data_IF_340659974284
#
_entry.id   IF_340659974284
#
_cell.length_a   1.000
_cell.length_b   1.000
_cell.length_c   1.000
_cell.angle_alpha   90.00
_cell.angle_beta   90.00
_cell.angle_gamma   90.00
#
_symmetry.space_group_name_H-M   'P 1'
#
loop_
_entity.id
_entity.type
_entity.pdbx_description
1 polymer ?
#
# COMPACT_ATOMS: atom_id res chain seq x y z
N UNK A 1 -4.48 -20.22 21.09
CA UNK A 1 -2.96 -20.09 21.32
C UNK A 1 -2.49 -18.61 21.10
N UNK A 2 -1.40 -18.67 21.15
CA UNK A 2 -0.73 -16.98 21.61
C UNK A 2 0.75 -16.93 20.55
N UNK A 3 0.86 -16.02 19.89
CA UNK A 3 2.18 -15.39 19.09
C UNK A 3 2.51 -14.75 19.90
N UNK A 4 4.36 -15.35 20.33
CA UNK A 4 4.98 -14.11 20.93
C UNK A 4 5.93 -13.52 19.88
N UNK A 5 6.01 -12.48 19.04
CA UNK A 5 7.01 -11.70 18.10
C UNK A 5 7.87 -10.77 19.01
N UNK A 6 8.73 -10.18 18.50
CA UNK A 6 9.77 -9.11 19.09
C UNK A 6 9.28 -7.69 19.19
N UNK A 7 9.30 -7.02 20.23
CA UNK A 7 8.89 -6.08 21.03
C UNK A 7 9.13 -4.74 19.98
N UNK A 8 8.02 -3.80 19.10
CA UNK A 8 8.81 -2.16 18.36
C UNK A 8 8.46 -1.77 19.35
N UNK A 9 9.19 -0.71 19.75
CA UNK A 9 8.88 0.38 20.81
C UNK A 9 8.98 1.77 20.21
N UNK A 10 9.04 1.89 18.91
CA UNK A 10 8.72 3.34 18.22
C UNK A 10 7.61 3.56 17.95
N UNK A 11 6.40 3.10 18.10
CA UNK A 11 5.21 2.99 17.86
C UNK A 11 5.27 2.44 16.22
N UNK A 12 3.96 2.89 15.46
CA UNK A 12 3.22 2.44 14.35
C UNK A 12 3.58 3.61 12.96
N UNK A 13 3.29 3.17 11.69
CA UNK A 13 3.17 4.49 11.19
C UNK A 13 1.60 5.02 11.00
N UNK A 14 1.14 4.30 11.77
CA UNK A 14 -0.08 5.38 11.73
C UNK A 14 0.11 6.32 13.25
N UNK A 15 0.53 5.91 14.13
CA UNK A 15 1.44 6.91 15.19
C UNK A 15 2.28 8.22 14.68
N UNK A 16 3.00 7.90 13.57
CA UNK A 16 3.85 9.03 12.97
C UNK A 16 2.74 9.65 11.67
N UNK A 17 2.26 8.97 11.11
CA UNK A 17 0.70 9.63 10.46
C UNK A 17 0.33 11.08 11.21
N UNK A 18 -0.70 10.59 12.28
CA UNK A 18 -1.54 10.99 13.15
C UNK A 18 -0.40 12.32 14.01
N UNK A 19 0.86 11.85 14.39
CA UNK A 19 1.82 13.11 15.27
C UNK A 19 2.65 14.14 13.88
N UNK A 20 2.55 13.47 12.30
CA UNK A 20 2.57 14.75 11.25
C UNK A 20 1.97 16.01 11.40
N UNK A 21 0.39 15.83 11.41
CA UNK A 21 -0.80 16.76 11.20
C UNK A 21 -0.75 17.73 11.96
N UNK A 22 0.18 17.33 13.20
CA UNK A 22 0.01 18.08 14.33
C UNK A 22 1.87 18.90 14.40
N UNK A 23 2.76 18.65 14.10
CA UNK A 23 3.96 18.48 14.69
C UNK A 23 4.91 18.86 12.97
N UNK A 24 3.50 18.72 11.90
CA UNK A 24 4.39 19.21 10.55
C UNK A 24 5.02 17.87 9.93
N UNK A 25 5.52 18.29 8.23
CA UNK A 25 5.10 16.97 7.45
C UNK A 25 6.51 16.20 7.84
N UNK A 26 6.54 14.96 7.28
CA UNK A 26 7.36 14.23 7.84
C UNK A 26 8.31 14.53 6.53
N UNK A 27 9.96 14.43 7.00
CA UNK A 27 11.24 14.54 5.62
C UNK A 27 10.58 13.52 4.65
N UNK A 28 10.62 13.75 3.24
CA UNK A 28 10.65 12.70 2.31
C UNK A 28 11.59 11.70 2.54
N UNK A 29 13.31 11.96 3.03
CA UNK A 29 13.68 10.81 3.19
C UNK A 29 13.71 9.72 4.09
N UNK A 30 13.07 10.14 5.26
CA UNK A 30 12.34 9.26 6.48
C UNK A 30 11.47 8.29 6.05
N UNK A 31 10.72 8.90 4.60
CA UNK A 31 8.84 8.36 4.52
C UNK A 31 9.95 7.37 3.56
N UNK A 32 10.87 7.53 2.66
CA UNK A 32 11.48 6.50 1.30
C UNK A 32 12.35 5.53 2.29
N UNK A 33 13.05 6.06 3.55
CA UNK A 33 13.63 4.56 4.19
C UNK A 33 12.86 3.82 4.95
N UNK A 34 11.53 3.97 5.14
CA UNK A 34 10.46 3.48 6.18
C UNK A 34 9.66 2.61 4.70
N UNK A 35 9.42 3.07 3.37
CA UNK A 35 8.95 2.03 2.46
C UNK A 35 9.80 1.43 1.96
N UNK A 36 11.58 1.70 1.67
CA UNK A 36 12.17 0.67 1.09
C UNK A 36 12.14 -0.49 2.07
N UNK A 37 11.75 -0.31 3.80
CA UNK A 37 12.04 -1.60 4.70
C UNK A 37 10.85 -2.24 4.34
N UNK A 38 9.83 -1.83 4.04
CA UNK A 38 8.55 -2.15 3.55
C UNK A 38 8.30 -2.94 2.21
N UNK A 39 9.02 -2.74 1.02
CA UNK A 39 9.47 -2.93 0.18
C UNK A 39 10.41 -4.37 0.25
N UNK A 40 11.26 -4.23 0.97
CA UNK A 40 12.31 -5.21 1.53
C UNK A 40 12.02 -6.44 1.87
N UNK A 41 10.66 -6.43 2.93
CA UNK A 41 10.07 -7.30 3.58
C UNK A 41 8.71 -8.16 2.37
N UNK A 42 8.52 -7.01 1.69
CA UNK A 42 7.36 -7.77 0.84
C UNK A 42 8.06 -8.17 -0.34
N UNK A 43 9.15 -7.79 -0.95
CA UNK A 43 9.71 -8.79 -1.68
C UNK A 43 9.61 -10.33 -1.00
N UNK A 44 10.14 -10.42 -0.15
CA UNK A 44 10.64 -11.69 0.62
C UNK A 44 9.78 -12.00 1.19
N UNK A 45 8.27 -11.90 1.34
CA UNK A 45 6.84 -12.43 1.04
C UNK A 45 6.43 -12.86 -0.10
N UNK A 46 6.58 -12.09 -1.42
CA UNK A 46 6.23 -12.48 -2.97
C UNK A 46 7.17 -13.69 -3.64
N UNK A 47 8.63 -13.58 -2.94
CA UNK A 47 9.50 -14.53 -3.39
C UNK A 47 9.43 -15.65 -2.76
N UNK A 48 8.03 -15.77 -1.77
CA UNK A 48 8.28 -17.57 -1.17
C UNK A 48 6.54 -17.83 -1.92
N UNK A 49 5.95 -16.72 -2.94
CA UNK A 49 4.27 -17.11 -3.72
C UNK A 49 3.61 -16.43 -2.62
N UNK A 50 3.69 -15.93 -1.79
CA UNK A 50 2.68 -15.27 -0.63
C UNK A 50 2.42 -14.01 -0.83
N UNK A 51 0.85 -12.93 -1.34
CA UNK A 51 0.83 -12.09 -1.00
C UNK A 51 -0.10 -11.37 0.31
N UNK A 52 0.52 -10.30 0.66
CA UNK A 52 0.58 -9.83 2.20
C UNK A 52 -1.14 -9.59 2.26
N UNK A 53 -1.61 -8.84 1.64
CA UNK A 53 -3.04 -8.15 1.49
C UNK A 53 -3.69 -7.27 2.73
N UNK A 54 -2.50 -6.65 3.81
CA UNK A 54 -2.79 -5.95 4.64
C UNK A 54 -1.63 -5.29 5.07
N UNK A 55 -1.00 -4.63 4.13
CA UNK A 55 -0.24 -3.60 3.95
C UNK A 55 -0.95 -1.87 4.48
N UNK A 56 -0.83 -1.86 5.51
CA UNK A 56 -1.39 -1.02 6.12
C UNK A 56 -0.73 0.15 7.54
N UNK A 57 -0.55 1.15 7.45
CA UNK A 57 -0.04 2.01 8.46
C UNK A 57 0.00 1.96 9.89
N UNK A 58 -1.00 0.63 10.43
CA UNK A 58 -1.02 0.10 11.59
C UNK A 58 -0.38 -0.99 11.52
N UNK A 59 0.06 -1.77 10.61
CA UNK A 59 0.50 -2.89 10.45
C UNK A 59 2.29 -2.49 10.28
N UNK A 60 2.43 -1.52 10.24
CA UNK A 60 4.12 -1.03 9.59
C UNK A 60 4.68 -0.44 11.34
N UNK A 61 5.31 -1.37 11.76
CA UNK A 61 6.20 -0.98 13.44
C UNK A 61 7.81 -0.13 12.88
N UNK A 62 8.11 0.21 14.06
CA UNK A 62 9.68 0.87 14.27
C UNK A 62 9.90 0.13 15.85
N UNK A 63 11.42 -0.60 15.74
CA UNK A 63 12.06 -0.70 16.46
C UNK A 63 11.91 0.21 17.36
N UNK A 64 12.70 1.11 16.77
CA UNK A 64 13.33 2.36 17.81
C UNK A 64 12.41 3.14 17.35
N UNK A 65 11.93 4.04 19.05
CA UNK A 65 11.87 5.57 18.56
C UNK A 65 12.00 6.57 17.55
N UNK A 66 11.90 7.59 16.79
CA UNK A 66 12.37 8.33 15.68
C UNK A 66 13.33 8.26 14.66
N UNK A 67 12.99 6.48 14.47
CA UNK A 67 13.76 5.81 13.83
C UNK A 67 12.65 5.27 12.12
N UNK A 68 12.64 5.83 11.02
CA UNK A 68 11.82 4.85 10.02
C UNK A 68 12.36 3.74 9.42
N UNK A 69 13.50 3.38 10.14
CA UNK A 69 14.60 2.79 9.10
C UNK A 69 14.37 1.40 9.55
N UNK A 70 14.06 1.36 10.58
CA UNK A 70 14.64 0.10 11.50
C UNK A 70 12.74 -0.64 11.77
N UNK A 71 12.04 -0.50 10.38
CA UNK A 71 10.61 -0.75 10.49
C UNK A 71 10.51 -2.70 10.25
N UNK A 72 9.41 -2.83 10.45
CA UNK A 72 8.95 -3.76 11.01
C UNK A 72 7.47 -4.17 10.23
N UNK A 73 7.18 -4.97 9.14
CA UNK A 73 5.80 -5.23 8.35
C UNK A 73 5.17 -6.54 9.46
N UNK A 74 4.12 -6.41 9.97
CA UNK A 74 3.25 -7.11 11.21
C UNK A 74 1.96 -7.50 10.05
N UNK A 75 1.40 -8.64 10.73
CA UNK A 75 0.24 -9.37 10.27
C UNK A 75 0.29 -9.99 8.65
N UNK A 76 0.59 -11.25 9.09
CA UNK A 76 0.27 -12.21 8.18
C UNK A 76 -1.12 -12.74 8.27
N UNK A 77 -1.85 -12.62 8.97
CA UNK A 77 -2.77 -13.70 9.28
C UNK A 77 -4.05 -12.97 7.89
N UNK A 78 -4.09 -12.37 7.16
CA UNK A 78 -4.43 -12.22 5.82
C UNK A 78 -3.68 -12.76 4.94
N UNK A 79 -2.27 -13.34 4.93
CA UNK A 79 -1.60 -13.74 3.83
C UNK A 79 -2.02 -14.85 2.56
N UNK A 80 -2.09 -14.75 1.52
CA UNK A 80 -2.48 -16.41 0.74
C UNK A 80 -1.34 -16.80 -0.27
N UNK A 81 -1.31 -17.95 -0.13
CA UNK A 81 -0.28 -18.64 -1.05
C UNK A 81 -0.86 -18.84 -2.09
N UNK A 82 -0.06 -17.92 -2.94
CA UNK A 82 -0.60 -18.28 -4.22
C UNK A 82 0.33 -19.41 -4.98
N UNK A 83 0.23 -20.48 -5.70
CA UNK A 83 0.66 -22.14 -6.19
C UNK A 83 1.82 -21.10 -7.03
N UNK A 84 2.48 -20.07 -7.02
CA UNK A 84 3.54 -19.51 -8.18
C UNK A 84 4.30 -20.86 -8.57
N UNK A 85 4.56 -21.80 -8.25
CA UNK A 85 5.86 -22.82 -8.35
C UNK A 85 5.91 -23.33 -9.25
N UNK A 86 4.41 -23.45 -9.57
CA UNK A 86 4.01 -23.89 -11.48
C UNK A 86 4.23 -23.12 -12.38
N UNK A 87 4.37 -22.02 -12.29
CA UNK A 87 4.68 -20.66 -13.31
C UNK A 87 6.17 -20.26 -13.52
N UNK A 88 6.62 -20.83 -14.19
CA UNK A 88 7.88 -20.29 -14.81
C UNK A 88 7.50 -19.10 -15.25
N UNK A 89 8.37 -18.10 -14.59
CA UNK A 89 8.71 -16.29 -14.85
C UNK A 89 8.93 -15.79 -16.27
N UNK A 90 8.46 -16.84 -17.36
CA UNK A 90 8.87 -16.76 -18.92
C UNK A 90 7.81 -17.12 -19.53
N UNK A 91 6.64 -17.67 -19.23
CA UNK A 91 5.34 -18.42 -20.20
C UNK A 91 3.90 -18.00 -19.23
N UNK A 92 4.04 -16.81 -18.28
CA UNK A 92 2.58 -16.42 -17.84
C UNK A 92 2.10 -15.43 -18.97
N UNK A 93 1.55 -16.02 -20.09
CA UNK A 93 0.82 -15.05 -20.89
C UNK A 93 -0.32 -14.87 -20.14
N UNK A 94 -0.93 -13.55 -20.36
CA UNK A 94 -2.12 -12.60 -19.45
C UNK A 94 -3.03 -13.23 -18.48
N UNK A 95 -3.10 -14.60 -18.40
CA UNK A 95 -4.61 -15.23 -18.14
C UNK A 95 -4.28 -16.25 -17.25
N UNK A 96 -3.05 -16.14 -16.32
CA UNK A 96 -2.67 -17.33 -15.31
C UNK A 96 -3.16 -17.01 -14.29
N UNK A 97 -4.18 -16.36 -14.24
CA UNK A 97 -4.85 -15.67 -12.32
C UNK A 97 -6.05 -17.06 -11.86
N UNK A 98 -5.40 -17.47 -10.63
CA UNK A 98 -6.59 -18.84 -9.84
C UNK A 98 -7.48 -17.79 -9.41
N UNK A 99 -8.69 -17.75 -9.66
CA UNK A 99 -9.88 -17.51 -9.00
C UNK A 99 -10.22 -17.83 -7.61
N UNK A 100 -9.58 -16.77 -7.18
CA UNK A 100 -9.80 -16.86 -5.68
C UNK A 100 -11.29 -16.27 -5.34
N UNK A 101 -12.39 -17.44 -5.14
CA UNK A 101 -13.37 -16.31 -4.18
C UNK A 101 -13.33 -16.21 -2.72
N UNK A 102 -12.46 -14.88 -2.86
CA UNK A 102 -12.38 -14.37 -1.72
C UNK A 102 -13.97 -13.95 -0.96
N UNK A 103 -14.72 -14.68 0.47
CA UNK A 103 -15.65 -13.78 0.62
C UNK A 103 -15.26 -12.61 1.28
N UNK A 104 -15.77 -11.49 1.16
CA UNK A 104 -15.56 -10.28 1.41
C UNK A 104 -15.83 -9.87 2.76
N UNK A 105 -14.23 -10.17 3.33
CA UNK A 105 -14.26 -10.19 4.99
C UNK A 105 -12.84 -8.91 4.80
N UNK A 106 -12.63 -8.26 3.51
CA UNK A 106 -11.88 -6.80 4.46
C UNK A 106 -12.85 -5.61 4.81
N UNK A 107 -12.27 -5.88 6.12
CA UNK A 107 -12.68 -4.54 7.17
C UNK A 107 -12.39 -3.01 6.70
N UNK A 108 -13.09 -2.47 6.81
CA UNK A 108 -13.31 -0.85 6.42
C UNK A 108 -11.79 -0.06 6.23
N UNK A 109 -11.43 -0.77 7.50
CA UNK A 109 -9.91 0.20 7.44
C UNK A 109 -9.25 -0.08 6.47
N UNK A 110 -8.82 -1.38 6.01
CA UNK A 110 -8.12 -2.36 5.26
C UNK A 110 -8.84 -1.53 3.71
N UNK A 111 -9.27 -0.99 3.51
CA UNK A 111 -10.36 -0.40 2.70
C UNK A 111 -9.46 0.45 1.65
N UNK A 112 -9.12 1.36 2.62
CA UNK A 112 -8.22 2.83 2.45
C UNK A 112 -7.09 2.45 1.54
N UNK A 113 -6.81 1.73 1.73
CA UNK A 113 -5.26 1.06 1.24
C UNK A 113 -5.24 -0.02 0.08
N UNK A 114 -6.83 -1.00 -0.20
CA UNK A 114 -7.28 -1.74 -1.19
C UNK A 114 -6.95 -1.42 -2.35
N UNK A 115 -6.43 -2.17 -3.35
CA UNK A 115 -6.75 -2.00 -4.38
C UNK A 115 -7.86 -2.31 -5.12
N UNK A 116 -8.32 -1.70 -6.49
CA UNK A 116 -9.39 -1.21 -6.75
C UNK A 116 -10.28 -2.43 -7.27
N UNK A 117 -9.21 -3.37 -7.99
CA UNK A 117 -9.25 -5.07 -8.35
C UNK A 117 -9.88 -5.62 -7.31
N UNK A 118 -9.13 -5.25 -5.90
CA UNK A 118 -9.32 -6.39 -4.76
C UNK A 118 -10.88 -5.63 -4.11
N UNK A 119 -11.09 -4.78 -3.90
CA UNK A 119 -12.67 -4.20 -3.65
C UNK A 119 -13.62 -4.60 -4.65
N UNK A 120 -13.10 -4.74 -6.01
CA UNK A 120 -14.13 -5.10 -7.10
C UNK A 120 -14.39 -6.28 -7.32
N UNK A 121 -13.77 -7.40 -6.35
CA UNK A 121 -13.93 -8.75 -5.87
C UNK A 121 -13.07 -9.68 -7.29
N UNK A 122 -12.67 -8.66 -8.52
CA UNK A 122 -11.44 -9.38 -9.52
C UNK A 122 -10.47 -10.14 -8.93
N UNK A 123 -10.07 -10.98 -10.01
CA UNK A 123 -8.47 -11.46 -9.33
C UNK A 123 -7.85 -10.50 -9.55
N UNK A 124 -6.85 -11.05 -8.74
CA UNK A 124 -5.79 -10.16 -8.21
C UNK A 124 -4.56 -10.82 -7.85
N UNK A 125 -3.42 -10.15 -7.71
CA UNK A 125 -1.58 -10.61 -7.20
C UNK A 125 -1.09 -10.06 -6.50
N UNK A 126 0.33 -10.28 -7.05
CA UNK A 126 1.18 -9.94 -5.93
C UNK A 126 1.30 -7.91 -6.12
N UNK A 127 0.51 -7.53 -7.47
CA UNK A 127 0.70 -6.21 -7.71
C UNK A 127 -0.62 -5.56 -6.38
N UNK A 128 -1.08 -6.27 -5.92
CA UNK A 128 -2.54 -5.59 -5.16
C UNK A 128 -1.37 -5.10 -3.86
N UNK A 129 -0.17 -5.55 -3.21
CA UNK A 129 0.28 -4.87 -2.39
C UNK A 129 1.16 -3.90 -2.87
N UNK A 130 1.74 -3.90 -3.80
CA UNK A 130 2.19 -2.35 -4.87
C UNK A 130 1.20 -1.46 -4.30
N UNK A 131 -0.16 -1.48 -4.42
CA UNK A 131 -1.14 -0.28 -4.74
C UNK A 131 -0.95 0.31 -3.14
N UNK A 132 -1.43 -0.96 -2.36
CA UNK A 132 -1.00 -0.26 -0.83
C UNK A 132 0.08 0.10 -0.65
N UNK A 133 0.87 -0.16 -1.01
CA UNK A 133 2.32 0.50 -0.22
C UNK A 133 2.13 2.12 -1.21
N UNK A 134 1.53 2.13 -2.39
CA UNK A 134 1.20 3.72 -2.71
C UNK A 134 0.55 4.67 -1.73
N UNK A 135 -0.73 3.75 -1.29
CA UNK A 135 -1.82 4.25 -0.36
C UNK A 135 -1.09 4.70 0.45
N UNK A 136 -0.49 4.04 1.55
CA UNK A 136 0.61 4.25 2.55
C UNK A 136 1.35 5.51 2.55
N UNK A 137 2.66 5.81 1.51
CA UNK A 137 3.25 6.40 0.85
C UNK A 137 2.63 8.05 0.45
N UNK A 138 1.59 7.75 0.20
CA UNK A 138 0.71 8.92 0.35
C UNK A 138 0.17 9.63 1.20
N UNK A 139 -0.21 8.35 2.33
CA UNK A 139 -0.88 8.55 3.58
C UNK A 139 0.05 9.67 4.58
N UNK A 140 1.59 8.95 4.52
CA UNK A 140 2.66 9.22 5.28
C UNK A 140 2.91 11.09 4.48
N UNK A 141 3.00 10.86 3.21
CA UNK A 141 3.43 12.24 2.32
C UNK A 141 2.53 13.34 2.70
N UNK A 142 1.02 12.75 2.50
CA UNK A 142 0.05 14.17 2.52
C UNK A 142 -0.84 13.78 3.37
N UNK A 143 -1.31 12.86 4.10
CA UNK A 143 -2.13 12.69 5.28
C UNK A 143 -3.46 12.47 4.43
N UNK A 144 -3.37 11.71 3.30
CA UNK A 144 -4.37 11.50 2.31
C UNK A 144 -4.56 10.50 2.08
N UNK A 145 -5.35 10.07 1.70
CA UNK A 145 -5.67 8.18 0.77
C UNK A 145 -5.70 8.83 -0.87
N UNK A 146 -5.79 7.63 -1.70
CA UNK A 146 -6.18 7.84 -3.22
C UNK A 146 -7.39 7.80 -3.29
N UNK A 147 -8.52 7.51 -1.98
CA UNK A 147 -9.47 8.04 -2.42
C UNK A 147 -10.07 8.20 -1.31
N UNK A 148 -10.10 9.90 -0.90
CA UNK A 148 -10.82 10.74 -0.32
C UNK A 148 -12.44 10.65 -0.01
N UNK A 149 -12.72 9.78 1.48
CA UNK A 149 -13.74 9.97 2.22
C UNK A 149 -15.40 10.12 1.24
N UNK A 150 -15.84 9.02 1.35
CA UNK A 150 -17.58 9.38 1.60
C UNK A 150 -17.46 8.79 2.89
N UNK A 151 -17.80 9.21 3.53
CA UNK A 151 -19.57 8.11 4.49
C UNK A 151 -20.27 7.77 4.11
N UNK A 152 -20.80 8.35 2.07
CA UNK A 152 -21.27 7.72 1.10
C UNK A 152 -20.97 6.51 0.70
N UNK A 153 -19.44 6.39 0.80
CA UNK A 153 -19.01 4.73 0.41
C UNK A 153 -19.21 3.80 1.60
N UNK A 154 -19.06 4.81 2.71
CA UNK A 154 -18.67 3.63 3.75
C UNK A 154 -20.32 3.16 4.16
N UNK A 155 -21.03 4.19 4.11
CA UNK A 155 -22.46 3.88 3.88
C UNK A 155 -22.86 2.90 3.32
N UNK A 156 -22.53 2.68 1.75
CA UNK A 156 -22.69 2.05 0.51
C UNK A 156 -21.99 0.13 0.80
N UNK A 157 -20.60 0.75 1.61
CA UNK A 157 -20.51 -0.39 1.93
C UNK A 157 -21.55 -1.49 2.82
N UNK A 158 -22.25 -1.22 3.25
CA UNK A 158 -23.23 -2.31 3.92
C UNK A 158 -23.74 -3.02 3.05
N UNK A 159 -24.09 -2.87 1.46
CA UNK A 159 -24.51 -3.49 0.48
C UNK A 159 -23.21 -4.39 -0.44
N UNK A 160 -23.32 -5.59 0.09
CA UNK A 160 -21.99 -6.63 -0.04
C UNK A 160 -21.84 -6.82 -2.35
N UNK A 161 -23.34 -6.32 -2.36
CA UNK A 161 -23.35 -6.11 -3.96
C UNK A 161 -22.21 -5.04 -4.90
N UNK A 162 -22.12 -4.19 -3.86
CA UNK A 162 -21.99 -2.85 -4.26
C UNK A 162 -20.49 -2.77 -4.83
N UNK A 163 -19.79 -4.21 -4.06
CA UNK A 163 -18.12 -3.88 -4.62
C UNK A 163 -17.62 -3.57 -5.78
N UNK A 164 -18.46 -4.26 -6.63
CA UNK A 164 -18.34 -4.32 -8.49
C UNK A 164 -18.10 -3.01 -8.95
N UNK A 165 -19.54 -2.01 -8.08
CA UNK A 165 -19.88 -1.11 -8.75
C UNK A 165 -18.59 -0.42 -8.27
N UNK A 166 -18.08 -0.16 -7.07
CA UNK A 166 -17.17 0.43 -6.53
C UNK A 166 -15.59 0.35 -7.42
N UNK A 167 -15.29 -0.89 -7.32
CA UNK A 167 -14.16 -0.79 -8.18
C UNK A 167 -13.79 -0.36 -9.41
N UNK A 168 -15.13 -0.61 -10.03
CA UNK A 168 -15.53 0.68 -11.27
C UNK A 168 -15.16 2.14 -11.09
N UNK A 169 -15.45 2.65 -10.00
CA UNK A 169 -15.74 4.02 -9.60
C UNK A 169 -14.55 4.56 -9.37
N UNK A 170 -13.52 2.99 -8.45
CA UNK A 170 -12.28 3.59 -7.95
C UNK A 170 -11.36 4.25 -9.11
N UNK A 171 -10.94 5.55 -9.29
CA UNK A 171 -9.57 6.17 -10.09
C UNK A 171 -9.25 7.05 -9.34
N UNK A 172 -8.29 7.06 -9.51
CA UNK A 172 -7.10 7.48 -8.36
C UNK A 172 -6.86 8.78 -9.04
N UNK A 173 -6.88 10.20 -8.87
CA UNK A 173 -6.00 11.55 -9.37
C UNK A 173 -5.30 11.88 -8.49
N UNK A 174 -4.14 12.30 -8.67
CA UNK A 174 -3.53 13.35 -7.79
C UNK A 174 -4.27 14.55 -7.30
N UNK A 175 -4.56 15.38 -6.08
CA UNK A 175 -5.37 16.54 -5.35
C UNK A 175 -5.24 17.12 -6.13
N UNK A 176 -6.41 17.83 -6.77
CA UNK A 176 -6.92 19.16 -7.51
C UNK A 176 -6.19 20.43 -6.50
N UNK A 177 -5.95 21.80 -7.00
CA UNK A 177 -5.97 22.70 -7.05
C UNK A 177 -6.45 23.01 -5.59
N UNK A 178 -7.87 22.82 -5.78
CA UNK A 178 -8.76 23.24 -4.68
C UNK A 178 -8.80 23.22 -3.37
N UNK A 179 -8.11 21.46 -3.87
CA UNK A 179 -7.88 20.72 -1.97
C UNK A 179 -6.52 20.97 -1.52
N UNK A 180 -6.94 21.64 -0.18
CA UNK A 180 -6.00 21.41 1.09
C UNK A 180 -4.80 20.76 1.08
N UNK A 181 -5.06 19.42 0.47
CA UNK A 181 -3.59 18.30 0.59
C UNK A 181 -3.46 18.52 -1.02
N UNK A 182 -3.44 19.78 -1.88
CA UNK A 182 -2.75 19.91 -3.11
C UNK A 182 -1.45 20.75 -2.46
N UNK A 183 -1.37 21.23 -1.52
CA UNK A 183 -0.09 22.01 -0.94
C UNK A 183 0.70 20.95 -0.55
N UNK A 184 0.22 20.15 0.21
CA UNK A 184 1.77 19.24 0.91
C UNK A 184 1.80 18.02 -1.10
N UNK A 185 0.93 18.09 -1.58
CA UNK A 185 1.26 17.13 -2.76
C UNK A 185 2.45 18.06 -3.91
N UNK A 186 1.94 19.01 -4.33
CA UNK A 186 2.70 20.12 -4.60
C UNK A 186 4.44 20.26 -4.21
N UNK A 187 4.37 20.37 -3.61
CA UNK A 187 5.68 20.21 -2.58
C UNK A 187 6.77 18.83 -2.56
N UNK A 188 6.04 17.95 -3.06
CA UNK A 188 6.96 16.41 -3.28
C UNK A 188 7.98 16.88 -4.29
N UNK A 189 8.71 15.70 -4.15
CA UNK A 189 9.77 15.73 -5.33
C UNK A 189 9.23 15.18 -6.22
N UNK A 190 9.81 15.35 -7.41
CA UNK A 190 9.57 14.71 -8.87
C UNK A 190 9.80 13.32 -8.32
N UNK A 191 10.67 12.92 -8.08
CA UNK A 191 10.86 11.28 -7.61
C UNK A 191 9.63 10.74 -6.82
N UNK A 192 9.41 11.86 -5.55
CA UNK A 192 8.97 10.27 -4.57
C UNK A 192 7.00 11.07 -5.68
N UNK A 193 6.55 11.46 -6.39
CA UNK A 193 5.28 11.80 -7.23
C UNK A 193 5.19 11.28 -8.24
N UNK A 194 6.12 10.47 -8.61
CA UNK A 194 6.69 9.31 -9.93
C UNK A 194 6.14 8.18 -9.16
N UNK A 195 6.87 7.51 -7.57
CA UNK A 195 6.70 6.43 -7.25
C UNK A 195 5.44 6.69 -6.89
N UNK A 196 4.74 7.03 -6.36
CA UNK A 196 3.26 6.94 -5.78
C UNK A 196 2.52 6.75 -7.13
N UNK A 197 2.41 7.90 -8.50
CA UNK A 197 2.12 7.58 -9.26
C UNK A 197 1.75 6.04 -9.86
N UNK A 198 3.01 4.87 -10.24
CA UNK A 198 3.52 3.90 -10.48
C UNK A 198 2.73 3.22 -9.56
N UNK A 199 2.85 3.23 -8.13
CA UNK A 199 2.04 2.27 -7.33
C UNK A 199 0.67 2.24 -7.60
N UNK A 200 -0.09 3.40 -7.67
CA UNK A 200 -1.40 3.87 -7.83
C UNK A 200 -1.82 3.80 -9.34
N UNK A 201 -1.36 3.07 -10.08
CA UNK A 201 -1.70 2.81 -11.49
C UNK A 201 -3.28 1.77 -11.52
N UNK A 202 -4.08 1.91 -12.29
CA UNK A 202 -5.19 1.82 -11.97
C UNK A 202 -5.00 0.30 -12.62
N UNK A 203 -4.59 -0.12 -13.50
CA UNK A 203 -4.63 -1.28 -14.45
C UNK A 203 -3.27 -1.97 -13.62
N UNK A 204 -4.01 -3.40 -13.21
CA UNK A 204 -2.99 -3.52 -12.34
C UNK A 204 -1.36 -4.03 -13.31
N UNK A 205 -1.27 -4.89 -14.24
CA UNK A 205 -0.63 -4.98 -14.95
C UNK A 205 0.47 -3.42 -15.31
N UNK A 206 -0.01 -2.55 -15.06
CA UNK A 206 1.04 -1.16 -15.49
C UNK A 206 1.74 -0.34 -13.62
N UNK A 207 1.29 -1.55 -13.17
CA UNK A 207 1.75 -1.41 -11.56
C UNK A 207 3.64 -2.30 -11.14
N UNK A 208 4.42 -1.50 -11.21
CA UNK A 208 6.36 -2.31 -11.15
C UNK A 208 5.82 -3.55 -10.56
N UNK A 209 6.52 -4.21 -10.53
CA UNK A 209 7.00 -5.11 -9.64
C UNK A 209 8.02 -4.90 -8.19
N UNK A 210 7.80 -5.37 -7.16
CA UNK A 210 8.60 -4.77 -5.91
C UNK A 210 10.23 -4.77 -6.03
N UNK A 211 10.70 -5.46 -6.87
CA UNK A 211 11.94 -5.27 -7.63
C UNK A 211 12.49 -4.41 -7.96
N UNK A 212 11.59 -3.75 -9.05
CA UNK A 212 11.88 -2.25 -9.82
C UNK A 212 11.29 -1.26 -8.50
N UNK A 213 10.62 -1.48 -8.08
CA UNK A 213 10.05 -0.54 -6.95
C UNK A 213 11.69 0.07 -5.64
N UNK A 214 12.20 -1.12 -5.59
CA UNK A 214 13.29 -1.03 -4.49
C UNK A 214 14.65 -0.25 -4.89
N UNK A 215 14.79 -0.39 -6.40
CA UNK A 215 15.77 0.66 -7.40
C UNK A 215 15.11 2.12 -7.59
N UNK A 216 13.72 2.20 -7.53
CA UNK A 216 13.46 3.29 -7.98
C UNK A 216 14.02 4.46 -6.91
N UNK A 217 14.35 5.86 -8.11
CA UNK A 217 15.22 7.03 -7.64
C UNK A 217 14.80 7.50 -6.11
N UNK A 218 13.27 7.41 -6.44
CA UNK A 218 12.66 7.49 -4.72
C UNK A 218 13.00 6.85 -3.65
N UNK A 219 13.71 5.56 -3.64
CA UNK A 219 13.83 4.77 -2.70
C UNK A 219 15.59 4.25 -2.93
N UNK A 220 16.16 4.65 -4.29
CA UNK A 220 17.49 4.07 -3.94
C UNK A 220 18.53 6.06 -4.02
N UNK A 221 17.63 6.57 -4.27
CA UNK A 221 18.38 8.15 -3.94
C UNK A 221 18.75 8.23 -2.61
N UNK A 222 20.30 8.39 -2.25
CA UNK A 222 20.65 9.42 -0.85
C UNK A 222 20.28 11.22 -1.34
N UNK A 223 18.81 10.77 -0.89
CA UNK A 223 18.50 12.25 -1.10
C UNK A 223 19.31 13.35 -0.66
N UNK A 224 19.76 14.41 -1.37
CA UNK A 224 20.97 15.26 -0.88
C UNK A 224 21.13 15.93 -0.03
#
# INVERSE_FOLDING_TARGET
FFIASELCEGGTALDVAQASEREGPLPEQKISECIRSVLLCLQRVHLRGYIHRDIKAENIAFKVKGSLRDTRLLDLGLSLHTDIQAATLETVGTDGYRQFELGFSLRLQCLRYAAPEVVAGKPYALNADVFSVGALTLLLCCQIFPFSSGEEAVSSLAAAEEGLRLGNLWQWEPPAEEDGAQKKWSALSAHCKDFVQRCLALPPSQRPGVDDLIVHPFISSKIP
#
